data_IF_058147546650
#
_entry.id   IF_058147546650
#
_cell.length_a   1.000
_cell.length_b   1.000
_cell.length_c   1.000
_cell.angle_alpha   90.00
_cell.angle_beta   90.00
_cell.angle_gamma   90.00
#
_symmetry.space_group_name_H-M   'P 1'
#
loop_
_entity.id
_entity.type
_entity.pdbx_description
1 polymer ?
#
# COMPACT_ATOMS: atom_id res chain seq x y z
N UNK A 1 -2.78 4.60 -9.80
CA UNK A 1 -3.60 3.80 -8.85
C UNK A 1 -3.36 2.07 -9.51
N UNK A 2 -3.32 1.80 -10.72
CA UNK A 2 -3.26 0.52 -10.74
C UNK A 2 -1.82 -0.40 -10.24
N UNK A 3 -0.75 0.30 -10.20
CA UNK A 3 -0.11 -0.52 -9.69
C UNK A 3 0.38 -1.17 -8.23
N UNK A 4 -1.01 -0.89 -7.29
CA UNK A 4 -1.29 -1.32 -5.88
C UNK A 4 -2.45 -2.39 -5.68
N UNK A 5 -2.59 -2.22 -7.02
CA UNK A 5 -3.54 -3.42 -7.44
C UNK A 5 -2.79 -5.27 -7.65
N UNK A 6 -1.95 -5.63 -7.19
CA UNK A 6 -0.75 -6.54 -7.58
C UNK A 6 0.31 -6.23 -6.20
N UNK A 7 0.17 -8.03 -5.79
CA UNK A 7 1.34 -7.91 -4.84
C UNK A 7 2.70 -7.75 -5.26
N UNK A 8 3.79 -7.26 -4.24
CA UNK A 8 4.96 -6.83 -4.69
C UNK A 8 5.58 -5.77 -5.66
N UNK A 9 4.77 -5.09 -5.94
CA UNK A 9 4.83 -4.24 -7.37
C UNK A 9 5.67 -2.98 -6.42
N UNK A 10 6.70 -3.36 -5.24
CA UNK A 10 7.56 -2.32 -5.09
C UNK A 10 8.11 -1.14 -5.25
N UNK A 11 9.06 -2.03 -5.97
CA UNK A 11 10.07 -1.36 -6.87
C UNK A 11 9.25 0.00 -7.76
N UNK A 12 7.87 -0.88 -8.89
CA UNK A 12 7.09 0.21 -9.60
C UNK A 12 6.44 1.22 -8.76
N UNK A 13 5.78 0.87 -7.64
CA UNK A 13 5.30 2.13 -6.56
C UNK A 13 6.31 3.37 -6.23
N UNK A 14 7.31 2.55 -5.89
CA UNK A 14 8.49 3.48 -5.42
C UNK A 14 8.82 4.40 -6.59
N UNK A 15 9.21 4.00 -8.12
CA UNK A 15 9.71 4.65 -9.41
C UNK A 15 8.81 5.33 -10.14
N UNK A 16 7.36 5.31 -9.68
CA UNK A 16 5.65 6.40 -10.06
C UNK A 16 6.21 7.49 -8.93
N UNK A 17 6.43 7.11 -7.38
CA UNK A 17 6.42 7.99 -6.77
C UNK A 17 8.01 9.33 -6.53
N UNK A 18 8.84 8.27 -7.45
CA UNK A 18 9.85 9.24 -7.27
C UNK A 18 9.91 10.22 -8.69
N UNK A 19 9.28 9.83 -9.61
CA UNK A 19 9.56 10.07 -10.81
C UNK A 19 8.01 11.73 -10.76
N UNK A 20 6.83 11.51 -9.87
CA UNK A 20 6.21 12.41 -9.53
C UNK A 20 7.03 13.56 -9.17
N UNK A 21 7.60 12.90 -7.73
CA UNK A 21 8.45 13.98 -7.11
C UNK A 21 9.25 15.30 -7.81
N UNK A 22 10.07 14.38 -8.81
CA UNK A 22 11.26 15.03 -9.49
C UNK A 22 10.65 15.44 -10.53
N UNK A 23 9.92 15.43 -11.01
CA UNK A 23 9.13 15.96 -12.19
C UNK A 23 7.96 17.36 -11.25
N UNK A 24 8.17 17.96 -10.91
CA UNK A 24 7.16 19.27 -10.63
C UNK A 24 5.75 18.67 -9.81
N UNK A 25 5.83 17.43 -9.94
CA UNK A 25 4.41 16.65 -9.04
C UNK A 25 4.07 17.29 -7.76
N UNK A 26 2.72 17.85 -7.67
CA UNK A 26 2.52 18.57 -6.72
C UNK A 26 2.18 17.58 -5.55
N UNK A 27 3.27 17.33 -4.24
CA UNK A 27 3.41 16.66 -2.88
C UNK A 27 2.04 16.42 -2.12
N UNK A 28 0.96 17.08 -2.29
CA UNK A 28 0.00 17.28 -1.21
C UNK A 28 -1.13 16.42 -1.99
N UNK A 29 -1.25 16.00 -3.24
CA UNK A 29 -1.92 15.42 -4.26
C UNK A 29 -1.58 13.78 -3.86
N UNK A 30 -0.04 13.79 -3.86
CA UNK A 30 0.72 12.51 -3.81
C UNK A 30 0.21 11.91 -1.88
N UNK A 31 0.11 12.93 -1.41
CA UNK A 31 -0.09 12.76 0.15
C UNK A 31 -1.60 12.00 0.62
N UNK A 32 -2.67 13.04 -0.12
CA UNK A 32 -3.61 12.63 -0.43
C UNK A 32 -4.15 11.01 -1.41
N UNK A 33 -3.19 10.79 -2.34
CA UNK A 33 -3.00 9.62 -2.91
C UNK A 33 -2.80 8.85 -1.94
N UNK A 34 -1.36 8.60 -1.36
CA UNK A 34 -1.26 7.55 -0.40
C UNK A 34 -2.24 7.72 1.20
N UNK A 35 -2.73 8.31 1.23
CA UNK A 35 -3.88 8.08 2.24
C UNK A 35 -4.87 7.49 1.79
N UNK A 36 -5.50 7.81 0.78
CA UNK A 36 -6.56 7.03 -0.02
C UNK A 36 -6.03 5.46 -0.24
N UNK A 37 -4.78 4.94 -0.79
CA UNK A 37 -4.59 3.94 -0.90
C UNK A 37 -4.09 3.20 0.44
N UNK A 38 -3.37 3.65 1.29
CA UNK A 38 -3.97 3.88 2.56
C UNK A 38 -5.25 2.80 2.91
N UNK A 39 -6.82 3.80 2.84
CA UNK A 39 -7.55 3.59 3.07
C UNK A 39 -8.55 2.80 2.44
N UNK A 40 -7.73 1.50 1.52
CA UNK A 40 -8.01 1.29 0.65
C UNK A 40 -8.41 -0.05 1.08
N UNK A 41 -7.15 -0.71 1.74
CA UNK A 41 -6.67 -1.89 2.45
C UNK A 41 -7.59 -2.50 4.08
N UNK A 42 -7.32 -3.80 4.32
CA UNK A 42 -7.46 -3.86 5.79
C UNK A 42 -6.56 -3.67 6.41
N UNK A 43 -6.51 -2.88 7.40
CA UNK A 43 -5.34 -1.77 7.94
C UNK A 43 -4.95 -2.06 9.60
N UNK A 44 -3.80 -3.02 9.38
CA UNK A 44 -3.57 -2.72 10.99
C UNK A 44 -2.94 -1.56 11.07
N UNK A 45 -2.70 -1.80 12.35
CA UNK A 45 -2.51 -0.26 13.51
C UNK A 45 -1.18 -0.29 12.55
N UNK A 46 0.38 -0.94 12.47
CA UNK A 46 1.55 -0.80 12.06
C UNK A 46 1.65 0.12 10.30
N UNK A 47 0.90 -0.68 9.66
CA UNK A 47 0.51 0.07 8.26
C UNK A 47 -0.09 1.59 8.80
N UNK A 48 -0.68 2.17 9.56
CA UNK A 48 -1.34 3.79 10.02
C UNK A 48 0.30 4.31 9.98
N UNK A 49 0.86 3.41 11.60
CA UNK A 49 1.52 4.92 11.97
C UNK A 49 3.09 4.32 11.14
N UNK A 50 3.41 3.75 9.99
CA UNK A 50 4.11 3.97 9.23
C UNK A 50 3.76 5.27 8.14
N UNK A 51 2.59 4.84 7.89
CA UNK A 51 2.54 6.00 6.52
C UNK A 51 2.20 7.72 7.30
N UNK A 52 1.63 7.31 8.31
CA UNK A 52 1.78 8.60 9.55
C UNK A 52 3.06 9.49 9.85
N UNK A 53 3.73 8.19 10.58
CA UNK A 53 5.35 8.55 10.24
C UNK A 53 6.09 9.33 9.35
N UNK A 54 5.82 8.61 7.78
CA UNK A 54 6.53 9.05 6.59
C UNK A 54 5.93 10.23 6.65
N UNK A 55 4.51 10.60 6.38
CA UNK A 55 3.90 12.12 6.55
C UNK A 55 4.39 13.07 7.25
N UNK A 56 4.65 12.53 8.64
CA UNK A 56 5.11 13.70 9.37
C UNK A 56 6.88 13.71 9.19
N UNK A 57 7.99 12.97 8.78
CA UNK A 57 8.95 12.93 8.16
C UNK A 57 8.88 13.85 7.11
N UNK A 58 8.25 13.54 6.25
CA UNK A 58 7.96 14.61 4.84
C UNK A 58 7.60 16.25 5.08
N UNK A 59 6.71 16.74 6.37
CA UNK A 59 6.56 17.41 6.71
C UNK A 59 8.15 18.26 7.15
N UNK A 60 8.73 17.66 8.18
CA UNK A 60 9.45 18.33 8.40
C UNK A 60 10.70 18.43 7.74
N UNK A 61 10.71 17.62 6.58
CA UNK A 61 11.79 17.83 5.22
C UNK A 61 11.48 18.19 4.18
N UNK A 62 10.44 18.95 3.91
CA UNK A 62 9.92 19.67 3.02
C UNK A 62 10.59 19.97 1.98
N UNK A 63 11.06 19.62 1.09
CA UNK A 63 11.99 20.15 -0.30
C UNK A 63 12.97 19.62 -0.53
N UNK A 64 12.99 18.73 0.24
CA UNK A 64 14.62 17.81 0.81
C UNK A 64 14.56 16.47 0.11
N UNK A 65 15.57 16.27 -0.67
CA UNK A 65 15.56 14.29 -0.72
C UNK A 65 15.47 13.66 0.05
N UNK A 66 15.66 13.72 1.01
CA UNK A 66 15.39 12.92 2.67
C UNK A 66 13.83 13.36 2.31
N UNK A 67 12.99 14.19 2.33
CA UNK A 67 11.40 14.41 2.24
C UNK A 67 11.04 13.07 0.89
N UNK A 68 11.56 13.20 0.07
CA UNK A 68 11.45 12.36 -1.06
C UNK A 68 11.23 10.75 -0.73
N UNK A 69 12.04 10.75 -0.52
CA UNK A 69 12.58 9.20 0.58
C UNK A 69 11.40 8.68 1.49
N UNK A 70 11.21 9.66 1.96
CA UNK A 70 10.15 9.43 3.56
C UNK A 70 8.38 8.75 2.33
N UNK A 71 8.12 9.66 1.54
CA UNK A 71 7.01 9.31 0.64
C UNK A 71 6.86 7.90 -0.02
N UNK A 72 8.61 8.09 -0.74
CA UNK A 72 8.96 6.57 -1.90
C UNK A 72 8.68 5.80 -0.80
N UNK A 73 9.48 5.73 0.38
CA UNK A 73 9.06 4.57 1.25
C UNK A 73 7.67 4.24 1.93
N UNK A 74 6.85 5.30 2.50
CA UNK A 74 5.45 4.75 2.84
C UNK A 74 4.81 3.88 1.11
N UNK A 75 5.17 4.54 -0.18
CA UNK A 75 4.96 3.98 -1.12
C UNK A 75 4.96 2.62 -1.42
N UNK A 76 6.60 2.34 -1.22
CA UNK A 76 7.04 0.86 -0.80
C UNK A 76 6.46 -0.18 -0.30
N UNK A 77 6.11 0.55 1.45
CA UNK A 77 5.26 -0.04 2.15
C UNK A 77 4.24 -0.65 2.20
N UNK A 78 3.08 0.27 1.54
CA UNK A 78 2.19 0.13 1.09
C UNK A 78 1.78 -1.12 -0.40
N UNK A 79 2.40 -1.03 -1.29
CA UNK A 79 2.75 -1.89 -2.18
C UNK A 79 3.10 -3.15 -1.54
N UNK A 80 4.37 -3.36 -0.72
CA UNK A 80 4.34 -4.60 -0.03
C UNK A 80 3.33 -4.93 1.19
N UNK A 81 2.12 -4.33 1.62
CA UNK A 81 1.40 -4.70 1.90
C UNK A 81 -0.61 -4.91 1.44
N UNK A 82 -0.15 -4.41 -0.18
CA UNK A 82 -1.18 -4.72 -0.74
C UNK A 82 -1.10 -5.39 -2.05
N UNK A 83 -2.08 -5.75 -2.66
CA UNK A 83 -3.24 -6.05 -2.25
C UNK A 83 -3.23 -6.73 -0.98
N UNK A 84 -4.05 -6.60 0.33
CA UNK A 84 -4.59 -7.50 1.30
C UNK A 84 -5.10 -8.55 0.45
N UNK A 85 -5.18 -10.09 1.07
CA UNK A 85 -5.77 -10.63 0.53
C UNK A 85 -6.59 -10.72 1.29
N UNK A 86 -7.55 -10.32 1.06
CA UNK A 86 -9.29 -9.79 1.96
C UNK A 86 -9.46 -11.19 2.62
N UNK A 87 -9.07 -11.30 3.75
CA UNK A 87 -9.26 -12.09 4.98
C UNK A 87 -11.14 -12.43 4.32
N UNK A 88 -12.27 -12.13 3.63
CA UNK A 88 -13.24 -12.09 3.10
C UNK A 88 -12.79 -13.08 2.09
N UNK A 89 -12.31 -12.92 1.02
CA UNK A 89 -12.15 -13.93 0.25
C UNK A 89 -11.68 -14.91 -0.04
N UNK A 90 -10.58 -15.46 1.18
CA UNK A 90 -10.15 -16.62 1.71
C UNK A 90 -11.64 -17.16 2.32
N UNK A 91 -12.10 -16.44 3.29
CA UNK A 91 -13.60 -17.39 3.62
C UNK A 91 -14.37 -17.53 2.60
N UNK A 92 -14.58 -16.68 2.12
CA UNK A 92 -15.62 -17.13 0.76
C UNK A 92 -15.21 -18.03 -0.37
N UNK A 93 -13.83 -18.11 -0.34
CA UNK A 93 -13.26 -19.16 -1.17
C UNK A 93 -13.59 -20.77 -0.36
N UNK A 94 -12.98 -20.51 1.20
CA UNK A 94 -13.16 -21.59 1.72
C UNK A 94 -14.47 -22.20 1.97
N UNK A 95 -15.93 -21.18 2.22
CA UNK A 95 -17.20 -21.94 2.21
C UNK A 95 -17.47 -21.85 0.75
N UNK A 96 -17.29 -21.45 -0.56
CA UNK A 96 -17.60 -22.31 -1.90
C UNK A 96 -16.87 -23.72 -2.08
N UNK A 97 -15.89 -23.58 -1.58
CA UNK A 97 -15.04 -25.02 -1.65
C UNK A 97 -15.88 -26.37 -0.86
N UNK A 98 -16.62 -25.83 0.48
CA UNK A 98 -16.97 -26.08 1.22
C UNK A 98 -18.67 -26.58 0.78
N UNK A 99 -19.40 -25.61 0.13
CA UNK A 99 -20.58 -25.63 -0.61
C UNK A 99 -20.40 -26.28 -2.08
N UNK A 100 -19.23 -26.78 -2.45
CA UNK A 100 -19.13 -27.64 -3.92
C UNK A 100 -18.95 -29.15 -2.94
N UNK A 101 -18.70 -29.17 -1.39
CA UNK A 101 -18.12 -30.68 -1.10
C UNK A 101 -17.17 -31.09 -0.87
N UNK A 102 -16.00 -30.29 -1.40
CA UNK A 102 -14.95 -30.72 -1.54
C UNK A 102 -14.52 -30.87 0.01
N UNK A 103 -13.77 -31.54 0.97
CA UNK A 103 -13.25 -31.81 1.80
C UNK A 103 -11.63 -30.78 1.74
N UNK A 104 -11.99 -30.84 3.07
CA UNK A 104 -10.56 -29.72 3.62
C UNK A 104 -9.27 -30.14 4.32
N UNK A 105 -9.78 -31.66 4.14
CA UNK A 105 -8.63 -32.44 4.54
C UNK A 105 -8.22 -33.66 3.77
N UNK A 106 -7.32 -34.07 3.20
CA UNK A 106 -7.08 -35.34 2.71
C UNK A 106 -5.52 -35.87 3.58
N UNK A 107 -6.33 -36.90 5.01
CA UNK A 107 -5.49 -37.82 5.72
C UNK A 107 -4.57 -38.71 4.83
#
# INVERSE_FOLDING_TARGET
PALLNRQQQVNQAADSVARYLFHDGQPDQLLAMLGKLLLREDRDFHTIQTVEGAFKQYTHRRGTVDGAHALIAAARYLAAHAPTVRAQEQTFSIAQRLHRGERLFEG
#
